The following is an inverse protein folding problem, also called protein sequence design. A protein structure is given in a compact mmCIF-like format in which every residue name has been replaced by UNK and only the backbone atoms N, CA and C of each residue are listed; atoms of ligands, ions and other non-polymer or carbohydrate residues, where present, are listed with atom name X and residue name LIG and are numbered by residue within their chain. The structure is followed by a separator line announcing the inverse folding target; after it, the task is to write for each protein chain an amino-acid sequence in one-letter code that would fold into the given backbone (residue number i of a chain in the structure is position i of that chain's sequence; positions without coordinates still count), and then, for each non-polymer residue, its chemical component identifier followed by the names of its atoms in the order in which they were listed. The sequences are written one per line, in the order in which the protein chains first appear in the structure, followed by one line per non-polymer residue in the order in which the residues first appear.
data_IF_217753913222
#
_entry.id   IF_217753913222
#
_cell.length_a   1.000
_cell.length_b   1.000
_cell.length_c   1.000
_cell.angle_alpha   90.00
_cell.angle_beta   90.00
_cell.angle_gamma   90.00
#
_symmetry.space_group_name_H-M   'P 1'
#
loop_
_entity.id
_entity.type
_entity.pdbx_description
1 polymer ?
#
# COMPACT_ATOMS: atom_id res chain seq x y z
N UNK A 1 -24.19 16.49 -19.06
CA UNK A 1 -23.37 17.03 -17.77
C UNK A 1 -22.80 15.92 -17.09
N UNK A 2 -24.42 15.76 -16.61
CA UNK A 2 -24.32 14.58 -14.53
C UNK A 2 -23.47 13.08 -15.43
N UNK A 3 -24.06 12.58 -16.74
CA UNK A 3 -23.62 11.25 -17.02
C UNK A 3 -21.22 11.26 -17.34
N UNK A 4 -21.15 12.44 -17.66
CA UNK A 4 -19.68 12.90 -17.91
C UNK A 4 -19.30 12.81 -16.59
N UNK A 5 -19.75 13.54 -15.35
CA UNK A 5 -19.59 13.51 -13.80
C UNK A 5 -19.36 11.81 -13.75
N UNK A 6 -20.69 11.45 -13.53
CA UNK A 6 -20.44 9.60 -13.40
C UNK A 6 -19.49 9.05 -13.82
N UNK A 7 -19.07 9.03 -14.95
CA UNK A 7 -18.16 8.62 -15.75
C UNK A 7 -16.65 9.18 -15.01
N UNK A 8 -16.51 9.95 -14.91
CA UNK A 8 -15.52 10.57 -14.53
C UNK A 8 -15.14 9.91 -13.02
N UNK A 9 -15.86 10.45 -12.19
CA UNK A 9 -15.74 9.66 -10.64
C UNK A 9 -15.68 7.77 -11.04
N UNK A 10 -16.16 7.22 -11.59
CA UNK A 10 -15.99 5.73 -11.86
C UNK A 10 -14.73 5.61 -12.36
N UNK A 11 -13.95 6.26 -13.75
CA UNK A 11 -12.83 5.91 -14.18
C UNK A 11 -11.87 6.34 -12.41
N UNK A 12 -11.59 7.45 -12.06
CA UNK A 12 -10.98 7.39 -10.56
C UNK A 12 -11.21 6.66 -9.89
N UNK A 13 -12.09 5.77 -9.78
CA UNK A 13 -12.27 4.65 -8.76
C UNK A 13 -11.50 3.40 -9.20
N UNK A 14 -11.84 3.22 -10.28
CA UNK A 14 -11.02 2.00 -11.18
C UNK A 14 -9.55 2.62 -10.87
N UNK A 15 -9.14 4.01 -10.87
CA UNK A 15 -7.99 3.59 -11.25
C UNK A 15 -7.15 3.77 -9.57
N UNK A 16 -8.32 4.29 -8.92
CA UNK A 16 -7.46 3.66 -7.03
C UNK A 16 -7.41 2.50 -6.82
N UNK A 17 -9.13 1.84 -7.36
CA UNK A 17 -8.55 -0.04 -6.74
C UNK A 17 -7.60 -0.34 -7.54
N UNK A 18 -7.41 -0.09 -8.64
CA UNK A 18 -6.08 -0.68 -9.61
C UNK A 18 -4.63 0.13 -8.82
N UNK A 19 -4.57 1.07 -7.99
CA UNK A 19 -3.58 1.68 -7.80
C UNK A 19 -3.18 0.91 -6.24
N UNK A 20 -4.40 0.56 -5.56
CA UNK A 20 -4.42 -0.06 -4.26
C UNK A 20 -4.02 -1.32 -4.26
N UNK A 21 -4.50 -2.03 -5.34
CA UNK A 21 -3.68 -3.75 -5.56
C UNK A 21 -2.31 -3.66 -5.81
N UNK A 22 -1.85 -2.77 -7.19
CA UNK A 22 -0.45 -2.70 -7.39
C UNK A 22 0.12 -2.58 -5.65
N UNK A 23 0.34 -1.33 -5.29
CA UNK A 23 0.48 -1.14 -3.54
C UNK A 23 0.92 -2.14 -2.76
N UNK A 24 -0.23 -3.34 -2.79
CA UNK A 24 -0.65 -4.20 -1.95
C UNK A 24 0.18 -5.49 -2.41
N UNK A 25 0.58 -5.78 -3.76
CA UNK A 25 1.30 -6.24 -4.55
C UNK A 25 3.27 -5.65 -4.74
N UNK A 26 3.40 -4.50 -4.28
CA UNK A 26 4.85 -4.74 -4.05
C UNK A 26 4.86 -4.17 -2.67
N UNK A 27 4.23 -4.48 -1.84
CA UNK A 27 4.34 -4.66 -0.40
C UNK A 27 4.85 -6.19 -0.34
N UNK A 28 3.99 -7.06 -0.60
CA UNK A 28 3.97 -8.38 -1.00
C UNK A 28 5.34 -9.40 -1.02
N UNK A 29 5.64 -8.74 -2.60
CA UNK A 29 7.17 -8.65 -3.07
C UNK A 29 7.91 -7.98 -2.26
N UNK A 30 7.83 -6.84 -1.31
CA UNK A 30 8.83 -6.36 -0.55
C UNK A 30 8.98 -7.62 0.69
N UNK A 31 8.30 -7.64 1.56
CA UNK A 31 8.15 -8.49 2.52
C UNK A 31 9.11 -10.02 2.34
N UNK A 32 8.39 -10.55 0.97
CA UNK A 32 9.17 -12.00 0.24
C UNK A 32 10.48 -11.51 -0.16
N UNK A 33 11.00 -10.31 -0.03
CA UNK A 33 12.43 -10.05 -0.15
C UNK A 33 13.22 -9.45 0.82
N UNK A 34 12.61 -9.04 2.27
CA UNK A 34 13.17 -8.74 3.28
C UNK A 34 13.17 -10.43 4.15
N UNK A 35 11.98 -11.05 4.06
CA UNK A 35 12.32 -12.30 4.59
C UNK A 35 13.58 -13.56 3.97
N UNK A 36 13.44 -13.29 2.65
CA UNK A 36 14.60 -13.71 1.83
C UNK A 36 16.19 -13.31 2.20
N UNK A 37 16.20 -12.08 2.28
CA UNK A 37 17.24 -11.41 2.87
C UNK A 37 17.76 -11.70 4.33
N UNK A 38 16.65 -11.67 5.46
CA UNK A 38 17.04 -11.76 6.40
C UNK A 38 17.35 -13.32 6.69
N UNK A 39 16.87 -14.02 6.06
CA UNK A 39 17.49 -15.66 5.91
C UNK A 39 19.60 -15.69 5.31
N UNK A 40 19.22 -15.29 4.44
CA UNK A 40 21.02 -14.62 3.56
C UNK A 40 21.79 -14.41 4.48
N UNK A 41 21.44 -13.46 5.54
CA UNK A 41 22.40 -12.63 6.20
C UNK A 41 22.63 -13.98 7.60
N UNK A 42 21.70 -14.41 7.69
CA UNK A 42 21.92 -15.42 9.26
C UNK A 42 22.26 -16.93 8.84
N UNK A 43 22.60 -16.71 7.58
CA UNK A 43 23.15 -18.51 6.66
C UNK A 43 25.00 -17.99 6.44
N UNK A 44 24.91 -16.98 6.13
CA UNK A 44 26.30 -16.38 5.38
C UNK A 44 26.92 -15.47 6.78
N UNK A 45 26.98 -15.43 7.71
CA UNK A 45 27.05 -14.61 8.72
C UNK A 45 27.00 -15.26 10.00
N UNK A 46 26.27 -16.82 9.92
CA UNK A 46 25.91 -17.18 11.20
C UNK A 46 24.83 -16.30 11.95
N UNK A 47 24.15 -17.10 13.32
CA UNK A 47 23.14 -16.10 13.70
C UNK A 47 23.96 -15.44 14.81
N UNK A 48 25.47 -15.49 15.34
CA UNK A 48 26.08 -14.58 16.32
C UNK A 48 27.30 -13.78 15.64
N UNK A 49 27.14 -13.22 14.53
CA UNK A 49 27.56 -12.31 13.76
C UNK A 49 27.05 -11.19 12.61
N UNK A 50 25.47 -11.50 13.21
CA UNK A 50 24.85 -10.31 12.45
C UNK A 50 25.09 -9.15 13.02
N UNK A 51 25.30 -8.29 12.07
CA UNK A 51 25.38 -6.75 13.52
C UNK A 51 23.77 -6.48 14.12
N UNK A 52 23.63 -5.92 15.44
CA UNK A 52 22.18 -5.79 16.10
C UNK A 52 21.43 -4.89 15.04
N UNK A 53 22.05 -3.72 14.35
CA UNK A 53 21.71 -2.52 14.07
C UNK A 53 20.72 -2.79 12.65
N UNK A 54 21.70 -4.15 11.68
CA UNK A 54 21.22 -4.65 10.86
C UNK A 54 19.70 -5.51 11.10
N UNK A 55 20.09 -6.67 11.93
CA UNK A 55 18.97 -7.29 12.28
C UNK A 55 17.71 -6.41 12.72
N UNK A 56 17.57 -5.50 13.35
CA UNK A 56 17.13 -4.44 14.15
C UNK A 56 16.32 -3.59 13.21
N UNK A 57 17.34 -3.26 11.89
CA UNK A 57 17.06 -2.39 10.81
C UNK A 57 15.83 -3.48 10.05
N UNK A 58 16.16 -4.58 9.71
CA UNK A 58 15.49 -6.07 9.12
C UNK A 58 14.00 -5.93 9.10
N UNK A 59 13.95 -6.41 11.00
CA UNK A 59 12.50 -6.43 11.41
C UNK A 59 11.77 -5.17 11.80
N UNK A 60 12.35 -4.07 11.92
CA UNK A 60 11.59 -2.37 11.84
C UNK A 60 11.16 -2.51 10.39
N UNK A 61 11.63 -2.68 9.31
CA UNK A 61 11.15 -2.62 8.07
C UNK A 61 10.04 -3.64 7.66
N UNK A 62 9.95 -4.91 7.89
CA UNK A 62 9.07 -6.22 7.81
C UNK A 62 7.74 -5.82 8.74
N UNK A 63 7.94 -5.07 9.43
CA UNK A 63 6.80 -4.64 10.62
C UNK A 63 6.26 -3.26 10.10
N UNK A 64 6.83 -2.58 8.87
CA UNK A 64 6.43 -1.43 8.61
C UNK A 64 5.80 -1.44 7.21
N UNK A 65 6.13 -2.66 6.41
CA UNK A 65 5.88 -3.56 5.51
C UNK A 65 4.10 -3.96 6.19
N UNK A 66 3.94 -4.57 6.80
CA UNK A 66 3.15 -5.14 7.75
C UNK A 66 2.10 -4.29 7.98
N UNK A 67 2.56 -3.59 8.57
CA UNK A 67 1.55 -2.16 8.56
C UNK A 67 1.11 -1.88 7.82
N UNK A 68 1.81 -1.49 6.75
CA UNK A 68 1.41 -0.41 5.65
C UNK A 68 0.50 -1.63 4.54
N UNK A 69 0.40 -2.56 4.97
CA UNK A 69 -0.16 -3.78 4.01
C UNK A 69 -1.68 -3.37 4.84
N UNK A 70 -1.72 -3.95 6.38
CA UNK A 70 -2.91 -3.95 7.10
C UNK A 70 -3.67 -2.26 7.10
N UNK A 71 -2.79 -1.32 6.87
CA UNK A 71 -3.63 0.17 6.78
C UNK A 71 -4.09 -0.39 5.28
N UNK A 72 -4.03 -0.77 3.63
CA UNK A 72 -4.31 -0.85 2.91
C UNK A 72 -5.69 -1.81 2.60
N UNK A 73 -5.54 -2.90 3.26
CA UNK A 73 -6.00 -4.11 3.75
C UNK A 73 -7.56 -3.94 4.62
N UNK A 74 -6.65 -2.99 5.76
CA UNK A 74 -7.85 -3.34 7.25
C UNK A 74 -8.90 -1.70 7.37
N UNK A 75 -9.84 -1.47 7.26
CA UNK A 75 -10.18 -0.64 7.97
C UNK A 75 -9.40 0.26 9.03
N UNK A 76 -9.52 1.43 8.93
CA UNK A 76 -9.33 2.34 10.25
C UNK A 76 -9.73 2.35 11.21
N UNK A 77 -9.35 2.06 12.38
CA UNK A 77 -10.15 2.50 13.41
C UNK A 77 -10.84 1.29 15.08
N UNK A 78 -10.49 0.07 14.82
CA UNK A 78 -10.92 -0.92 15.21
C UNK A 78 -10.20 -2.47 15.41
N UNK A 79 -10.57 -2.63 17.21
CA UNK A 79 -9.88 -4.05 17.40
C UNK A 79 -10.73 -5.15 16.13
N UNK A 80 -10.17 -5.15 15.34
CA UNK A 80 -11.06 -6.64 14.68
C UNK A 80 -12.52 -6.56 14.97
N UNK A 81 -13.43 -5.61 14.90
CA UNK A 81 -14.53 -5.52 14.34
C UNK A 81 -15.16 -5.83 13.32
N UNK A 82 -15.67 -6.84 12.69
CA UNK A 82 -16.48 -7.07 11.53
C UNK A 82 -17.24 -5.90 11.47
N UNK A 83 -17.21 -5.61 10.44
CA UNK A 83 -18.46 -4.41 9.97
C UNK A 83 -17.91 -2.68 8.95
N UNK A 84 -16.70 -2.43 8.74
CA UNK A 84 -16.03 -1.62 7.83
C UNK A 84 -15.63 -2.71 6.63
N UNK A 85 -15.97 -2.10 5.90
CA UNK A 85 -15.26 -2.87 4.27
C UNK A 85 -13.94 -2.09 3.90
N UNK A 86 -12.72 -3.21 3.13
CA UNK A 86 -11.64 -2.98 3.25
C UNK A 86 -11.59 -1.11 2.27
N UNK A 87 -10.28 -0.73 2.35
CA UNK A 87 -10.37 0.71 1.34
C UNK A 87 -10.78 0.02 -0.28
N UNK A 88 -10.19 -0.89 -0.34
CA UNK A 88 -10.72 -1.74 -1.66
C UNK A 88 -11.97 -1.88 -2.07
N UNK A 89 -12.29 -2.46 -0.97
CA UNK A 89 -13.74 -2.76 -1.08
C UNK A 89 -14.98 -1.34 -0.93
N UNK A 90 -14.40 -0.63 -0.11
CA UNK A 90 -15.77 0.74 -0.25
C UNK A 90 -15.32 1.33 -1.94
N UNK A 91 -13.92 1.21 -2.19
CA UNK A 91 -13.93 1.49 -3.79
C UNK A 91 -14.56 0.96 -4.61
N UNK A 92 -14.76 0.09 -4.70
CA UNK A 92 -15.41 -1.20 -5.53
C UNK A 92 -17.22 -1.12 -5.25
N UNK A 93 -17.23 -0.86 -3.97
CA UNK A 93 -18.85 -0.48 -3.73
C UNK A 93 -19.53 0.66 -3.93
N UNK A 94 -18.48 1.56 -3.73
CA UNK A 94 -19.22 3.05 -4.60
C UNK A 94 -19.37 3.01 -6.32
N UNK A 95 -17.99 2.41 -7.22
CA UNK A 95 -18.19 1.93 -8.04
C UNK A 95 -18.85 1.54 -9.12
N UNK A 96 -19.15 0.04 -8.00
CA UNK A 96 -21.08 -0.52 -8.43
C UNK A 96 -21.95 0.54 -8.22
N UNK A 97 -22.18 0.70 -7.16
CA UNK A 97 -23.64 2.07 -7.04
C UNK A 97 -23.51 2.41 -7.90
N UNK A 98 -22.41 3.93 -8.65
CA UNK A 98 -22.54 4.72 -9.59
C UNK A 98 -22.80 3.88 -11.07
N UNK A 99 -22.34 2.83 -11.72
CA UNK A 99 -22.41 2.05 -12.22
C UNK A 99 -23.69 1.11 -12.49
N UNK A 100 -24.51 0.83 -11.46
CA UNK A 100 -25.84 0.88 -11.17
C UNK A 100 -27.16 1.26 -11.84
N UNK A 101 -26.46 2.56 -11.90
CA UNK A 101 -27.51 3.56 -11.93
C UNK A 101 -27.46 4.72 -13.19
N UNK A 102 -28.68 4.83 -14.04
CA UNK A 102 -28.27 6.23 -15.36
C UNK A 102 -28.66 7.40 -14.76
N UNK A 103 -28.40 7.56 -13.41
CA UNK A 103 -28.52 9.11 -12.47
C UNK A 103 -27.53 9.30 -12.23
N UNK A 104 -27.89 10.89 -12.17
CA UNK A 104 -26.61 11.59 -11.32
C UNK A 104 -26.44 11.02 -9.70
N UNK A 105 -24.57 10.96 -9.38
CA UNK A 105 -24.64 10.55 -8.07
C UNK A 105 -25.24 11.51 -7.29
N UNK A 106 -26.20 10.91 -5.81
CA UNK A 106 -26.12 11.32 -5.06
C UNK A 106 -25.23 12.29 -3.85
N UNK A 107 -25.96 13.22 -3.73
CA UNK A 107 -24.86 14.07 -2.49
C UNK A 107 -23.90 13.15 -1.38
N UNK A 108 -24.45 12.31 -1.12
CA UNK A 108 -23.88 11.49 0.09
C UNK A 108 -23.03 10.80 -0.97
N UNK A 109 -23.26 9.92 -2.35
CA UNK A 109 -22.15 8.99 -3.15
C UNK A 109 -20.99 10.45 -3.58
N UNK A 110 -21.55 11.38 -3.65
CA UNK A 110 -20.05 12.77 -3.93
C UNK A 110 -19.26 12.85 -2.66
N UNK A 111 -19.80 12.95 -1.27
CA UNK A 111 -19.25 13.25 0.13
C UNK A 111 -18.49 11.78 -0.07
N UNK A 112 -18.91 10.55 0.13
CA UNK A 112 -18.43 9.32 0.08
C UNK A 112 -17.14 9.40 -1.06
N UNK A 113 -17.21 10.10 -2.19
CA UNK A 113 -16.25 9.79 -3.03
C UNK A 113 -14.84 10.26 -2.57
N UNK A 114 -15.18 11.93 -2.61
CA UNK A 114 -14.38 13.04 -1.65
C UNK A 114 -13.07 12.25 -0.39
N UNK A 115 -14.18 11.72 0.63
CA UNK A 115 -13.45 11.34 1.54
C UNK A 115 -13.22 9.73 1.53
N UNK A 116 -13.03 8.78 0.57
CA UNK A 116 -12.63 7.88 -0.16
C UNK A 116 -11.26 8.20 -0.95
N UNK A 117 -11.16 9.14 -1.70
CA UNK A 117 -9.76 10.22 -2.60
C UNK A 117 -8.83 10.35 -1.14
N UNK A 118 -9.72 11.51 -0.66
CA UNK A 118 -8.56 11.74 0.57
C UNK A 118 -7.88 10.37 1.59
N UNK A 119 -8.57 9.60 1.74
CA UNK A 119 -8.18 8.48 2.46
C UNK A 119 -7.29 8.09 1.66
N UNK A 120 -7.82 7.68 0.38
CA UNK A 120 -6.67 6.66 -0.99
C UNK A 120 -5.12 7.57 -0.95
N UNK A 121 -5.22 8.84 -1.06
CA UNK A 121 -4.13 9.79 -1.18
C UNK A 121 -3.25 9.56 -0.04
N UNK A 122 -3.71 9.49 1.00
CA UNK A 122 -2.83 9.51 2.53
C UNK A 122 -2.49 8.03 2.40
N UNK A 123 -2.97 7.20 2.32
CA UNK A 123 -2.13 5.48 2.10
C UNK A 123 -1.70 5.56 1.03
N UNK A 124 -1.75 6.13 -0.19
CA UNK A 124 -0.85 5.54 -0.76
C UNK A 124 0.65 6.22 -0.94
N UNK A 125 0.35 7.82 -0.31
CA UNK A 125 1.50 8.79 -0.44
C UNK A 125 2.11 7.83 1.29
N UNK A 126 1.80 7.61 2.42
CA UNK A 126 2.66 6.23 2.85
C UNK A 126 3.36 5.32 2.67
N UNK A 127 2.67 4.76 0.95
CA UNK A 127 3.35 3.98 0.74
C UNK A 127 4.60 4.07 0.08
N UNK A 128 4.45 5.77 -1.06
CA UNK A 128 5.44 6.12 -1.78
C UNK A 128 7.10 6.63 -1.13
N UNK A 129 6.44 6.94 0.36
CA UNK A 129 7.55 7.46 1.06
C UNK A 129 8.13 6.11 1.61
N UNK A 130 7.20 4.96 2.20
CA UNK A 130 8.34 4.08 2.05
C UNK A 130 9.13 3.11 1.54
N UNK A 131 9.00 3.60 0.09
CA UNK A 131 9.64 2.82 -1.06
C UNK A 131 10.77 3.68 -1.30
N UNK A 132 10.12 4.91 -1.07
CA UNK A 132 11.47 6.14 -1.88
C UNK A 132 12.53 6.39 -0.62
N UNK A 133 11.97 6.34 0.71
CA UNK A 133 13.10 6.65 1.66
C UNK A 133 13.55 5.45 2.58
N UNK A 134 12.70 4.33 3.02
CA UNK A 134 13.51 3.37 3.64
C UNK A 134 13.89 1.92 3.58
N UNK A 135 12.85 1.84 2.23
CA UNK A 135 14.24 0.92 1.17
C UNK A 135 15.14 0.78 1.11
N UNK A 136 15.61 2.06 0.23
CA UNK A 136 17.08 2.78 0.07
C UNK A 136 17.91 2.55 1.50
N UNK A 137 17.65 2.73 2.66
CA UNK A 137 18.27 3.11 4.00
C UNK A 137 18.45 1.97 4.19
N UNK A 138 17.82 0.58 3.78
CA UNK A 138 18.03 -0.66 4.56
C UNK A 138 18.76 -0.85 3.24
N UNK A 139 18.84 -0.71 2.13
CA UNK A 139 19.46 -1.40 0.64
C UNK A 139 21.43 -1.27 0.93
N UNK A 140 21.42 0.11 1.93
CA UNK A 140 22.32 0.84 2.36
C UNK A 140 22.88 0.18 3.34
N UNK A 141 22.35 -0.17 4.45
CA UNK A 141 22.67 -1.18 5.68
C UNK A 141 23.27 -2.69 4.96
N UNK A 142 22.51 -2.95 3.66
CA UNK A 142 22.82 -4.44 3.23
C UNK A 142 24.10 -4.30 3.05
N UNK A 143 23.95 -3.50 2.01
CA UNK A 143 25.43 -3.51 1.70
C UNK A 143 26.52 -3.28 1.81
N UNK A 144 26.93 -2.31 3.18
CA UNK A 144 27.75 -2.69 4.11
C UNK A 144 28.48 -4.09 4.51
N UNK A 145 26.91 -4.66 4.80
CA UNK A 145 27.25 -6.08 5.60
C UNK A 145 27.17 -7.62 4.01
N UNK A 146 27.61 -6.99 2.87
CA UNK A 146 27.52 -7.62 1.61
C UNK A 146 26.06 -8.68 1.49
N UNK A 147 25.43 -7.96 1.81
CA UNK A 147 23.59 -9.16 1.06
C UNK A 147 23.29 -8.54 0.52
N UNK A 148 22.44 -9.20 -0.19
CA UNK A 148 21.35 -8.53 -1.57
C UNK A 148 21.02 -7.34 -1.18
N UNK A 149 20.31 -6.65 -2.17
CA UNK A 149 19.63 -5.26 -1.86
C UNK A 149 18.01 -5.92 -2.47
N UNK A 150 17.40 -5.05 -2.10
CA UNK A 150 15.77 -5.24 -2.25
C UNK A 150 15.18 -4.21 -3.56
N UNK A 151 14.75 -4.82 -4.00
CA UNK A 151 14.17 -4.18 -5.60
C UNK A 151 12.69 -3.30 -5.05
N UNK A 152 12.79 -2.54 -5.19
CA UNK A 152 11.57 -1.49 -5.44
C UNK A 152 11.00 -1.62 -6.45
N UNK A 153 9.84 -2.01 -7.17
CA UNK A 153 8.86 -1.60 -8.27
C UNK A 153 9.24 -0.68 -8.47
N UNK A 154 8.01 0.09 -9.51
CA UNK A 154 7.61 1.64 -10.05
C UNK A 154 6.99 1.69 -8.75
N UNK A 155 6.85 2.88 -8.40
CA UNK A 155 6.02 3.82 -7.52
C UNK A 155 4.76 3.87 -7.88
N UNK A 156 3.59 3.73 -6.99
CA UNK A 156 2.49 3.50 -7.54
C UNK A 156 1.65 4.41 -7.84
N UNK A 157 1.62 4.64 -8.95
CA UNK A 157 0.81 6.06 -10.02
C UNK A 157 -0.36 6.09 -8.62
N UNK A 158 -0.40 7.54 -8.64
CA UNK A 158 -1.29 8.35 -8.80
C UNK A 158 -2.82 8.43 -10.11
N UNK A 159 -3.74 8.23 -9.80
CA UNK A 159 -5.13 8.25 -10.93
C UNK A 159 -4.46 9.77 -11.19
N UNK A 160 -4.47 9.80 -12.93
CA UNK A 160 -4.14 11.29 -13.30
C UNK A 160 -5.40 12.27 -12.96
N UNK A 161 -4.88 13.57 -12.92
CA UNK A 161 -6.09 14.82 -12.51
C UNK A 161 -6.83 15.08 -13.41
#
# INVERSE_FOLDING_TARGET
ADLQTTLDMMLRLRDMQSATNNALHTLDSLKSQIDFVERTVKDRLGQGEVPKDLADSITAQKKRVEELQNKLAQPEGGLGFEGRAQLVERIGGLFFTLDSTDAAPTPAERELYGDLQKEFDARIAEVNRFLSEAVPQLNEALRRAGAPTLMTGKPVGLPKP
#
